data_IF_700844367488
#
_entry.id   IF_700844367488
#
_cell.length_a   1.000
_cell.length_b   1.000
_cell.length_c   1.000
_cell.angle_alpha   90.00
_cell.angle_beta   90.00
_cell.angle_gamma   90.00
#
_symmetry.space_group_name_H-M   'P 1'
#
loop_
_entity.id
_entity.type
_entity.pdbx_description
1 polymer ?
#
# COMPACT_ATOMS: atom_id res chain seq x y z
N UNK A 1 -7.45 4.87 -23.13
CA UNK A 1 -7.15 4.72 -21.99
C UNK A 1 -8.26 4.56 -20.85
N UNK A 2 -8.48 3.22 -20.91
CA UNK A 2 -10.18 2.67 -20.14
C UNK A 2 -9.81 3.00 -18.33
N UNK A 3 -10.47 3.45 -18.10
CA UNK A 3 -10.91 4.38 -16.71
C UNK A 3 -11.05 3.20 -15.63
N UNK A 4 -10.91 2.61 -14.63
CA UNK A 4 -12.17 1.94 -13.87
C UNK A 4 -12.40 2.97 -12.61
N UNK A 5 -13.34 3.06 -11.81
CA UNK A 5 -13.78 3.88 -10.81
C UNK A 5 -14.40 2.88 -10.18
N UNK A 6 -13.59 2.22 -8.26
CA UNK A 6 -14.14 1.65 -7.67
C UNK A 6 -14.83 2.52 -5.87
N UNK A 7 -15.81 2.16 -5.80
CA UNK A 7 -16.48 3.64 -4.62
C UNK A 7 -16.53 2.60 -3.67
N UNK A 8 -16.48 3.09 -2.09
CA UNK A 8 -16.74 2.26 -0.80
C UNK A 8 -16.65 3.80 -0.01
N UNK A 9 -17.05 2.95 1.61
CA UNK A 9 -16.79 3.98 3.02
C UNK A 9 -15.51 4.08 3.27
N UNK A 10 -14.24 3.31 3.36
CA UNK A 10 -13.38 3.04 2.94
C UNK A 10 -12.36 3.26 1.92
N UNK A 11 -11.39 3.53 2.49
CA UNK A 11 -10.22 3.60 0.99
C UNK A 11 -9.84 2.12 0.51
N UNK A 12 -9.74 1.12 1.78
CA UNK A 12 -9.57 -0.83 1.21
C UNK A 12 -10.40 -0.71 0.84
N UNK A 13 -11.75 -0.50 0.71
CA UNK A 13 -13.29 -1.17 0.66
C UNK A 13 -13.25 -0.49 -0.92
N UNK A 14 -12.93 0.58 -1.58
CA UNK A 14 -12.66 1.01 -2.54
C UNK A 14 -11.96 1.01 -3.55
N UNK A 15 -10.97 0.11 -2.83
CA UNK A 15 -9.60 -0.45 -3.57
C UNK A 15 -10.10 -2.18 -4.00
N UNK A 16 -10.96 -2.95 -3.30
CA UNK A 16 -12.00 -3.75 -3.55
C UNK A 16 -12.59 -3.42 -4.70
N UNK A 17 -13.70 -2.84 -4.62
CA UNK A 17 -14.30 -1.92 -5.26
C UNK A 17 -13.92 -2.18 -6.81
N UNK A 18 -12.43 -1.02 -6.59
CA UNK A 18 -11.97 -1.12 -7.84
C UNK A 18 -11.44 -2.70 -9.07
N UNK A 19 -10.76 -3.19 -8.12
CA UNK A 19 -10.71 -4.88 -7.98
C UNK A 19 -11.74 -5.52 -8.78
N UNK A 20 -13.51 -5.18 -8.67
CA UNK A 20 -14.10 -5.53 -9.37
C UNK A 20 -14.48 -4.54 -10.92
N UNK A 21 -14.62 -3.48 -11.01
CA UNK A 21 -14.78 -2.63 -11.76
C UNK A 21 -13.67 -2.53 -12.83
N UNK A 22 -12.91 -3.22 -12.96
CA UNK A 22 -11.70 -3.41 -13.72
C UNK A 22 -12.72 -4.57 -14.74
N UNK A 23 -13.35 -5.81 -14.31
CA UNK A 23 -14.00 -6.74 -15.13
C UNK A 23 -15.49 -6.15 -15.32
N UNK A 24 -15.52 -4.75 -14.88
CA UNK A 24 -17.26 -4.43 -15.13
C UNK A 24 -17.37 -3.87 -16.41
N UNK A 25 -17.90 -3.84 -17.24
CA UNK A 25 -18.59 -3.62 -18.69
C UNK A 25 -18.60 -2.17 -18.65
N UNK A 26 -19.06 -1.20 -17.33
CA UNK A 26 -19.36 0.17 -17.13
C UNK A 26 -18.13 0.85 -17.01
N UNK A 27 -17.04 -0.17 -16.27
CA UNK A 27 -15.70 0.17 -15.59
C UNK A 27 -15.28 0.59 -14.09
N UNK A 28 -17.07 0.89 -13.91
CA UNK A 28 -17.53 1.24 -12.64
C UNK A 28 -17.75 -0.02 -11.84
N UNK A 29 -17.67 0.57 -10.42
CA UNK A 29 -18.18 -0.79 -9.41
C UNK A 29 -18.82 0.04 -7.85
N UNK A 30 -19.56 -0.20 -7.06
CA UNK A 30 -19.66 0.00 -5.89
C UNK A 30 -19.71 -1.27 -4.84
N UNK A 31 -19.07 -0.83 -3.86
CA UNK A 31 -19.03 -1.81 -2.04
C UNK A 31 -19.86 -0.74 -1.60
N UNK A 32 -20.88 -1.30 -0.77
CA UNK A 32 -21.84 -0.47 0.49
C UNK A 32 -22.20 -1.78 1.26
N UNK A 33 -22.83 -1.31 2.45
CA UNK A 33 -22.94 -2.15 3.48
C UNK A 33 -24.05 -3.57 3.15
N UNK A 34 -24.39 -2.96 2.51
CA UNK A 34 -25.67 -4.65 1.60
C UNK A 34 -24.85 -5.55 1.07
N UNK A 35 -24.13 -5.13 0.07
CA UNK A 35 -23.43 -5.87 -0.67
C UNK A 35 -21.71 -6.30 -0.61
N UNK A 36 -21.00 -5.85 0.71
CA UNK A 36 -20.09 -5.83 1.02
C UNK A 36 -19.78 -7.42 1.17
N UNK A 37 -20.48 -8.15 2.45
CA UNK A 37 -20.33 -9.26 2.69
C UNK A 37 -20.25 -10.25 1.38
N UNK A 38 -21.30 -10.08 0.66
CA UNK A 38 -21.16 -11.30 -0.38
C UNK A 38 -19.75 -10.73 -1.39
N UNK A 39 -19.38 -9.49 -1.89
CA UNK A 39 -18.19 -9.52 -2.60
C UNK A 39 -17.38 -10.31 -1.69
N UNK A 40 -16.64 -9.67 -0.56
CA UNK A 40 -15.30 -10.13 0.25
C UNK A 40 -15.46 -11.98 0.88
N UNK A 41 -16.92 -12.76 0.90
CA UNK A 41 -16.70 -13.97 0.96
C UNK A 41 -15.49 -14.39 0.26
N UNK A 42 -15.59 -14.74 -1.05
CA UNK A 42 -14.75 -15.14 -2.01
C UNK A 42 -13.47 -14.48 -2.96
N UNK A 43 -12.89 -13.08 -1.92
CA UNK A 43 -12.34 -12.45 -2.38
C UNK A 43 -10.72 -12.96 -1.45
N UNK A 44 -9.72 -12.96 -2.34
CA UNK A 44 -8.50 -13.75 -1.18
C UNK A 44 -7.87 -12.76 -0.82
N UNK A 45 -7.60 -12.84 0.84
CA UNK A 45 -7.02 -11.46 1.90
C UNK A 45 -5.57 -11.75 1.17
N UNK A 46 -4.98 -12.08 0.55
CA UNK A 46 -3.79 -11.30 -0.21
C UNK A 46 -3.71 -10.72 -1.38
N UNK A 47 -5.34 -10.08 -1.74
CA UNK A 47 -5.72 -9.27 -2.50
C UNK A 47 -5.77 -7.61 -2.26
N UNK A 48 -6.37 -8.19 -0.49
CA UNK A 48 -6.26 -6.70 0.00
C UNK A 48 -5.18 -5.68 0.01
N UNK A 49 -5.45 -4.55 -0.73
CA UNK A 49 -4.53 -3.56 0.04
C UNK A 49 -4.10 -3.37 1.44
N UNK A 50 -2.90 -3.40 1.70
CA UNK A 50 -2.68 -3.42 3.14
C UNK A 50 -2.17 -5.12 3.74
N UNK A 51 -2.09 -6.31 2.77
CA UNK A 51 -1.84 -7.77 3.60
C UNK A 51 -0.77 -7.94 2.43
N UNK A 52 0.30 -7.59 3.28
CA UNK A 52 1.39 -8.47 2.33
C UNK A 52 1.44 -9.86 2.54
N UNK A 53 2.82 -9.96 1.39
CA UNK A 53 3.18 -11.91 1.58
C UNK A 53 3.03 -12.46 2.95
N UNK A 54 3.67 -12.14 4.09
CA UNK A 54 4.17 -12.57 5.12
C UNK A 54 3.15 -12.01 6.11
N UNK A 55 2.15 -11.32 5.90
CA UNK A 55 0.94 -11.32 6.90
C UNK A 55 -0.48 -12.12 5.92
N UNK A 56 -0.41 -12.28 4.33
CA UNK A 56 -0.95 -12.86 4.29
C UNK A 56 -0.93 -15.02 4.35
N UNK A 57 0.71 -15.29 4.65
CA UNK A 57 0.84 -16.34 4.71
C UNK A 57 0.47 -16.75 6.43
N UNK A 58 0.70 -15.56 7.39
CA UNK A 58 0.56 -15.66 8.85
C UNK A 58 -1.22 -16.09 8.92
N UNK A 59 -2.04 -15.38 8.15
CA UNK A 59 -3.58 -15.31 7.94
C UNK A 59 -4.07 -16.97 7.63
N UNK A 60 -3.17 -17.00 6.55
CA UNK A 60 -3.27 -18.55 6.04
C UNK A 60 -3.30 -19.60 7.45
N UNK A 61 -1.88 -19.56 8.58
CA UNK A 61 -1.73 -20.33 9.24
C UNK A 61 -3.16 -20.19 10.28
N UNK A 62 -4.13 -19.47 10.35
CA UNK A 62 -5.29 -19.57 11.00
C UNK A 62 -6.15 -19.81 10.18
N UNK A 63 -6.41 -20.43 8.86
CA UNK A 63 -7.12 -20.52 8.85
C UNK A 63 -7.97 -19.82 7.80
N UNK A 64 -7.40 -18.68 7.78
CA UNK A 64 -8.30 -17.21 7.03
C UNK A 64 -7.43 -17.18 5.49
N UNK A 65 -8.31 -17.46 4.21
CA UNK A 65 -7.94 -17.00 2.77
C UNK A 65 -8.66 -16.69 2.44
N UNK A 66 -9.85 -15.91 2.74
CA UNK A 66 -10.38 -14.99 2.49
C UNK A 66 -10.73 -13.30 2.88
N UNK A 67 -10.80 -12.86 2.25
CA UNK A 67 -11.41 -11.02 3.12
C UNK A 67 -13.20 -11.45 3.62
N UNK A 68 -13.60 -11.87 3.10
CA UNK A 68 -14.61 -12.56 4.03
C UNK A 68 -14.58 -13.09 5.40
N UNK A 69 -13.45 -14.04 5.58
CA UNK A 69 -13.25 -14.87 6.48
C UNK A 69 -12.59 -13.94 7.62
N UNK A 70 -11.94 -13.27 6.83
CA UNK A 70 -10.64 -11.98 8.13
C UNK A 70 -11.62 -11.20 8.59
N UNK A 71 -13.03 -10.37 8.02
CA UNK A 71 -13.57 -9.74 8.38
C UNK A 71 -14.64 -10.15 9.39
N UNK A 72 -14.61 -11.87 9.86
CA UNK A 72 -15.43 -12.78 11.15
C UNK A 72 -14.59 -12.76 12.06
N UNK A 73 -13.29 -12.37 12.00
CA UNK A 73 -12.41 -12.88 13.29
C UNK A 73 -12.23 -11.98 14.76
N UNK A 74 -12.43 -12.62 15.44
CA UNK A 74 -12.52 -11.65 16.63
C UNK A 74 -11.27 -10.90 17.18
N UNK A 75 -11.52 -9.65 17.85
CA UNK A 75 -10.37 -8.43 17.78
C UNK A 75 -9.74 -8.53 19.13
N UNK A 76 -10.03 -9.88 19.80
CA UNK A 76 -9.35 -9.76 21.32
C UNK A 76 -8.63 -11.04 21.14
N UNK A 77 -8.93 -11.38 19.93
CA UNK A 77 -7.78 -13.08 19.22
C UNK A 77 -6.59 -12.16 18.46
N UNK A 78 -7.08 -11.45 17.72
CA UNK A 78 -6.09 -10.63 16.34
C UNK A 78 -5.55 -9.62 16.87
N UNK A 79 -5.87 -8.91 17.89
CA UNK A 79 -4.79 -7.32 18.11
C UNK A 79 -3.66 -8.18 18.88
N UNK A 80 -3.31 -9.04 19.62
CA UNK A 80 -2.10 -9.22 20.25
C UNK A 80 -1.10 -10.09 19.68
N UNK A 81 -1.85 -10.31 17.74
CA UNK A 81 -0.97 -11.16 17.55
C UNK A 81 -0.17 -10.34 16.15
N UNK A 82 -0.98 -9.28 15.98
CA UNK A 82 -0.70 -8.95 14.71
C UNK A 82 -0.24 -7.40 14.76
N UNK A 83 0.16 -6.28 14.06
CA UNK A 83 0.32 -5.29 13.61
C UNK A 83 -1.14 -3.91 13.71
N UNK A 84 -0.72 -3.36 13.71
CA UNK A 84 -1.98 -1.76 14.43
C UNK A 84 -2.82 -1.75 12.65
N UNK A 85 -1.28 -1.80 11.80
CA UNK A 85 -1.55 -1.56 10.40
C UNK A 85 -2.79 -2.86 9.92
N UNK A 86 -2.25 -3.80 10.19
CA UNK A 86 -3.13 -5.38 9.55
C UNK A 86 -4.84 -5.02 10.28
N UNK A 87 -5.41 -4.59 11.53
CA UNK A 87 -6.06 -4.46 12.46
C UNK A 87 -6.94 -3.09 12.19
N UNK A 88 -6.44 -2.13 12.00
CA UNK A 88 -7.13 -1.49 10.80
C UNK A 88 -7.59 -1.58 9.76
N UNK A 89 -7.04 -2.52 8.92
CA UNK A 89 -7.20 -3.05 7.59
C UNK A 89 -8.63 -3.66 7.78
N UNK A 90 -8.52 -4.50 8.82
CA UNK A 90 -9.55 -5.40 9.14
C UNK A 90 -10.87 -4.35 9.39
N UNK A 91 -10.60 -3.26 10.21
CA UNK A 91 -11.42 -1.79 10.49
C UNK A 91 -11.99 -1.70 9.17
N UNK A 92 -11.02 -0.98 8.20
CA UNK A 92 -11.64 -0.49 7.11
C UNK A 92 -12.55 -1.75 6.51
N UNK A 93 -12.22 -3.06 6.30
CA UNK A 93 -12.79 -3.83 5.53
C UNK A 93 -14.11 -4.21 5.91
N UNK A 94 -14.31 -3.93 7.90
CA UNK A 94 -15.94 -3.91 7.87
C UNK A 94 -17.01 -3.00 7.77
N UNK A 95 -16.12 -1.66 7.25
CA UNK A 95 -16.66 -0.15 6.84
C UNK A 95 -16.42 0.56 7.86
N UNK A 96 -15.81 0.54 8.57
CA UNK A 96 -15.08 1.41 9.37
C UNK A 96 -14.57 2.43 9.24
N UNK A 97 -14.88 3.45 9.33
CA UNK A 97 -13.85 4.85 8.67
C UNK A 97 -12.53 4.93 10.04
N UNK A 98 -11.04 5.09 9.13
CA UNK A 98 -10.12 5.52 10.20
C UNK A 98 -10.13 6.56 10.29
N UNK A 99 -10.17 7.25 11.20
CA UNK A 99 -10.01 8.92 11.46
C UNK A 99 -8.72 9.45 10.72
N UNK A 100 -8.07 8.37 10.21
CA UNK A 100 -7.05 9.05 9.13
C UNK A 100 -7.17 10.06 7.96
N UNK A 101 -7.64 11.07 8.12
CA UNK A 101 -7.47 12.26 7.06
C UNK A 101 -5.88 12.16 6.98
N UNK A 102 -5.54 11.98 5.67
CA UNK A 102 -3.93 11.69 5.58
C UNK A 102 -4.02 13.16 4.76
N UNK A 103 -3.73 14.35 5.67
CA UNK A 103 -2.69 15.55 5.03
C UNK A 103 -1.63 14.57 4.20
N UNK A 104 -1.47 15.68 3.49
CA UNK A 104 -0.21 15.23 2.06
C UNK A 104 0.57 15.62 3.20
N UNK A 105 1.41 15.30 4.17
CA UNK A 105 2.90 15.12 4.93
C UNK A 105 4.20 15.55 4.15
N UNK A 106 5.06 16.67 4.34
CA UNK A 106 6.10 16.97 3.61
C UNK A 106 6.77 15.21 3.80
N UNK A 107 7.70 15.06 2.87
CA UNK A 107 8.34 13.76 2.93
C UNK A 107 9.21 13.41 3.74
N UNK A 108 9.16 12.88 4.66
CA UNK A 108 10.43 12.26 5.57
C UNK A 108 11.60 12.24 5.46
N UNK A 109 11.65 11.43 4.16
CA UNK A 109 13.06 11.15 3.51
C UNK A 109 12.96 11.61 1.42
N UNK A 110 13.93 11.92 1.26
CA UNK A 110 14.23 12.15 -0.25
C UNK A 110 14.97 11.00 -0.80
N UNK A 111 14.43 10.17 -1.72
CA UNK A 111 14.94 8.87 -2.68
C UNK A 111 15.28 9.61 -4.23
N UNK A 112 16.56 9.71 -4.44
CA UNK A 112 16.71 9.30 -5.72
C UNK A 112 17.36 8.12 -6.24
N UNK A 113 17.24 7.07 -7.11
CA UNK A 113 17.93 6.25 -7.18
C UNK A 113 17.72 5.25 -8.70
N UNK A 114 18.05 4.90 -8.89
CA UNK A 114 18.18 3.92 -10.67
C UNK A 114 18.98 2.44 -10.08
N UNK A 115 17.77 1.75 -10.93
CA UNK A 115 18.67 0.52 -11.18
C UNK A 115 19.83 0.60 -12.84
N UNK A 116 21.21 0.17 -12.32
CA UNK A 116 21.71 0.21 -14.42
C UNK A 116 21.47 -1.32 -14.96
N UNK A 117 21.18 -0.98 -16.47
CA UNK A 117 21.05 -1.90 -17.12
C UNK A 117 22.59 -3.16 -17.05
N UNK A 118 23.56 -3.06 -16.32
CA UNK A 118 24.84 -3.38 -16.22
C UNK A 118 25.35 -2.86 -15.09
N UNK A 119 26.07 -3.98 -14.67
CA UNK A 119 26.80 -4.25 -13.18
C UNK A 119 27.80 -3.18 -13.70
N UNK A 120 28.43 -1.78 -12.68
CA UNK A 120 28.88 -0.66 -12.75
C UNK A 120 29.71 -1.30 -12.19
N UNK A 121 30.92 -1.25 -12.56
CA UNK A 121 32.46 -2.09 -11.38
C UNK A 121 33.64 -0.81 -11.64
N UNK A 122 33.36 0.01 -12.12
CA UNK A 122 34.28 1.47 -12.22
C UNK A 122 34.02 2.77 -11.21
N UNK A 123 34.75 2.69 -10.50
CA UNK A 123 34.89 3.63 -9.68
C UNK A 123 34.17 5.21 -9.86
N UNK A 124 34.75 5.09 -10.90
CA UNK A 124 34.50 6.65 -11.86
C UNK A 124 33.09 6.64 -12.14
N UNK A 125 32.35 5.40 -12.71
CA UNK A 125 30.76 5.16 -13.34
C UNK A 125 29.89 5.71 -11.79
N UNK A 126 30.47 4.86 -10.47
CA UNK A 126 29.71 4.80 -9.64
C UNK A 126 30.18 6.53 -9.02
N UNK A 127 31.14 7.01 -8.80
CA UNK A 127 30.91 8.35 -8.61
C UNK A 127 30.34 9.82 -9.37
N UNK A 128 29.80 9.54 -10.84
CA UNK A 128 29.24 9.74 -11.25
C UNK A 128 27.73 9.74 -11.29
N UNK A 129 27.24 8.78 -10.93
CA UNK A 129 26.05 7.88 -10.52
C UNK A 129 25.24 8.53 -9.21
N UNK A 130 26.61 8.31 -8.17
CA UNK A 130 25.88 9.25 -7.27
C UNK A 130 25.84 10.55 -6.63
N UNK A 131 27.10 11.60 -8.05
CA UNK A 131 26.68 12.74 -8.06
C UNK A 131 25.58 13.64 -8.63
N UNK A 132 24.69 12.42 -9.63
CA UNK A 132 23.46 12.72 -10.13
C UNK A 132 22.10 12.53 -9.63
N UNK A 133 22.48 11.29 -8.98
CA UNK A 133 21.45 11.12 -7.97
C UNK A 133 21.41 11.87 -6.62
N UNK A 134 22.23 12.25 -6.18
CA UNK A 134 22.52 13.36 -4.64
C UNK A 134 21.88 14.88 -5.35
N UNK A 135 22.84 15.21 -6.97
CA UNK A 135 21.52 16.82 -7.15
C UNK A 135 20.27 16.26 -7.85
N UNK A 136 19.98 14.96 -7.88
CA UNK A 136 18.49 15.11 -8.41
C UNK A 136 17.78 15.23 -6.66
N UNK A 137 17.90 14.35 -5.67
CA UNK A 137 17.74 14.76 -4.56
C UNK A 137 17.58 15.83 -3.87
N UNK A 138 18.71 16.52 -4.08
CA UNK A 138 18.73 18.16 -3.54
C UNK A 138 17.78 19.08 -4.36
N UNK A 139 17.73 18.53 -5.54
CA UNK A 139 16.81 19.62 -6.58
C UNK A 139 15.51 19.09 -6.20
N UNK A 140 14.57 18.07 -5.57
CA UNK A 140 13.53 17.46 -4.70
C UNK A 140 13.29 18.01 -3.51
N UNK A 141 14.55 18.34 -2.71
CA UNK A 141 14.55 18.81 -1.06
C UNK A 141 14.29 20.28 -1.49
N UNK A 142 14.88 21.02 -2.51
CA UNK A 142 14.69 22.24 -2.28
C UNK A 142 13.09 22.70 -3.15
N UNK A 143 12.77 21.60 -3.82
CA UNK A 143 11.12 22.11 -4.29
C UNK A 143 10.00 21.92 -3.07
N UNK A 144 10.28 20.93 -2.39
CA UNK A 144 9.59 20.58 -1.23
C UNK A 144 9.33 21.87 0.18
N UNK A 145 10.57 22.74 -0.40
CA UNK A 145 11.32 23.72 1.03
C UNK A 145 11.80 23.42 1.92
N UNK A 146 12.15 22.35 2.36
CA UNK A 146 12.60 21.43 3.15
C UNK A 146 14.26 21.69 3.41
N UNK A 147 15.02 20.94 4.57
CA UNK A 147 16.10 20.96 5.24
C UNK A 147 16.01 19.38 5.39
N UNK A 148 17.90 19.00 5.33
CA UNK A 148 17.78 17.60 5.85
C UNK A 148 18.84 17.68 6.57
N UNK A 149 18.93 17.04 8.19
CA UNK A 149 20.06 16.58 8.78
C UNK A 149 21.13 15.76 8.03
N UNK A 150 20.92 14.71 7.06
CA UNK A 150 22.39 13.80 6.49
C UNK A 150 21.56 13.80 5.63
N UNK A 151 22.75 12.90 5.30
CA UNK A 151 22.46 12.93 3.45
C UNK A 151 23.74 11.39 3.36
N UNK A 152 22.54 10.51 2.97
CA UNK A 152 23.27 9.16 2.92
C UNK A 152 23.53 8.56 1.31
N UNK A 153 24.21 7.45 0.64
CA UNK A 153 24.64 6.96 -0.53
C UNK A 153 24.78 5.67 -0.40
N UNK A 154 23.94 4.77 -0.81
CA UNK A 154 24.09 3.28 -0.79
C UNK A 154 24.29 2.50 -1.82
N UNK A 155 24.74 1.34 -2.28
CA UNK A 155 24.84 1.04 -3.56
C UNK A 155 24.17 -0.38 -3.05
N UNK A 156 23.48 -1.41 -4.00
CA UNK A 156 23.87 -3.12 -4.00
C UNK A 156 23.52 -3.45 -4.86
#
# INVERSE_FOLDING_TARGET
MEVSLGRSTTKTLAKVANHFAKKSPSGCFEIDENNRRGYLRNFPVEEVWGVGRATASFLKTLGVQTAGQFIEMDDDFLSPRTSITLFRTLWKLRGLASLDHETQESKKMILSSRSFSRSVTQRIDLREAAADDASQAAEKLRQQGSTCSAVEVSSR
#
